data_IF_811754638171
#
_entry.id   IF_811754638171
#
_cell.length_a   1.000
_cell.length_b   1.000
_cell.length_c   1.000
_cell.angle_alpha   90.00
_cell.angle_beta   90.00
_cell.angle_gamma   90.00
#
_symmetry.space_group_name_H-M   'P 1'
#
loop_
_entity.id
_entity.type
_entity.pdbx_description
1 polymer ?
#
# COMPACT_ATOMS: atom_id res chain seq x y z
N UNK A 1 23.43 -50.71 -7.35
CA UNK A 1 23.31 -48.89 -8.20
C UNK A 1 21.88 -48.38 -7.71
N UNK A 2 22.11 -47.67 -7.04
CA UNK A 2 20.74 -46.79 -6.55
C UNK A 2 20.95 -45.66 -7.86
N UNK A 3 19.95 -45.63 -8.68
CA UNK A 3 19.67 -44.54 -9.63
C UNK A 3 18.69 -43.61 -8.93
N UNK A 4 19.70 -42.52 -8.51
CA UNK A 4 18.86 -41.32 -8.42
C UNK A 4 17.98 -40.74 -9.42
N UNK A 5 16.90 -41.00 -9.06
CA UNK A 5 15.67 -40.30 -10.28
C UNK A 5 15.92 -38.80 -10.18
N UNK A 6 15.78 -38.44 -11.34
CA UNK A 6 16.15 -37.14 -11.46
C UNK A 6 14.62 -36.52 -11.72
N UNK A 7 14.04 -36.09 -10.62
CA UNK A 7 12.88 -35.47 -10.48
C UNK A 7 12.94 -34.07 -11.45
N UNK A 8 12.09 -33.89 -12.33
CA UNK A 8 12.09 -32.90 -12.82
C UNK A 8 11.14 -31.72 -12.09
N UNK A 9 11.35 -31.12 -11.71
CA UNK A 9 9.99 -30.00 -10.98
C UNK A 9 9.49 -29.44 -11.94
N UNK A 10 7.93 -29.81 -12.40
CA UNK A 10 7.61 -29.09 -13.35
C UNK A 10 7.58 -27.80 -12.50
N UNK A 11 8.29 -26.19 -12.98
CA UNK A 11 8.11 -25.08 -12.52
C UNK A 11 6.60 -24.58 -13.13
N UNK A 12 5.48 -24.95 -12.29
CA UNK A 12 4.32 -24.67 -12.54
C UNK A 12 4.62 -23.29 -11.78
N UNK A 13 4.21 -21.83 -12.07
CA UNK A 13 4.05 -21.07 -11.43
C UNK A 13 3.04 -21.39 -9.77
N UNK A 14 3.00 -22.49 -9.29
CA UNK A 14 2.29 -22.67 -8.40
C UNK A 14 2.02 -21.91 -7.47
N UNK A 15 0.66 -21.09 -6.85
CA UNK A 15 0.62 -20.70 -5.91
C UNK A 15 0.97 -21.31 -4.55
N UNK A 16 1.80 -20.65 -3.57
CA UNK A 16 2.66 -21.04 -2.22
C UNK A 16 1.44 -20.83 -1.53
N UNK A 17 0.57 -21.65 -0.99
CA UNK A 17 -0.78 -21.45 -0.29
C UNK A 17 -0.13 -20.99 1.35
N UNK A 18 0.91 -21.36 1.99
CA UNK A 18 1.09 -21.12 3.15
C UNK A 18 1.88 -19.39 3.01
N UNK A 19 2.54 -19.06 2.05
CA UNK A 19 2.86 -17.68 2.13
C UNK A 19 1.61 -16.87 1.10
N UNK A 20 0.67 -16.74 0.91
CA UNK A 20 -0.21 -16.72 0.29
C UNK A 20 -1.41 -16.59 1.67
N UNK A 21 -1.53 -17.24 2.09
CA UNK A 21 -2.61 -17.34 3.46
C UNK A 21 -1.57 -16.33 4.60
N UNK A 22 -0.26 -16.69 4.71
CA UNK A 22 0.23 -15.60 5.71
C UNK A 22 0.00 -13.85 5.24
N UNK A 23 -0.03 -13.42 4.07
CA UNK A 23 -0.13 -12.31 3.45
C UNK A 23 -1.42 -11.71 3.14
N UNK A 24 -2.35 -12.57 2.76
CA UNK A 24 -3.16 -11.94 3.43
C UNK A 24 -4.13 -12.49 4.74
N UNK A 25 -3.46 -13.23 5.74
CA UNK A 25 -3.76 -12.87 7.31
C UNK A 25 -2.98 -11.21 7.77
N UNK A 26 -1.93 -10.82 7.25
CA UNK A 26 -0.89 -9.79 7.32
C UNK A 26 -1.69 -8.62 6.93
N UNK A 27 -2.37 -8.74 5.94
CA UNK A 27 -3.49 -7.31 5.21
C UNK A 27 -4.19 -7.55 6.22
N UNK A 28 -5.17 -8.48 6.46
CA UNK A 28 -6.09 -8.03 7.13
C UNK A 28 -5.97 -7.75 8.82
N UNK A 29 -4.66 -7.78 9.39
CA UNK A 29 -3.93 -7.16 10.43
C UNK A 29 -3.76 -6.11 10.10
N UNK A 30 -3.19 -5.36 9.03
CA UNK A 30 -2.90 -4.10 8.69
C UNK A 30 -3.99 -3.26 8.47
N UNK A 31 -5.03 -3.53 7.94
CA UNK A 31 -6.55 -2.79 7.71
C UNK A 31 -7.09 -2.89 9.26
N UNK A 32 -6.59 -3.81 9.93
CA UNK A 32 -7.68 -3.67 11.53
C UNK A 32 -6.89 -2.39 12.04
N UNK A 33 -5.49 -1.95 11.56
CA UNK A 33 -4.89 -0.97 12.22
C UNK A 33 -6.03 0.97 11.74
N UNK A 34 -6.97 0.75 11.01
CA UNK A 34 -7.87 2.00 10.46
C UNK A 34 -8.62 2.14 11.97
N UNK A 35 -9.52 1.11 12.08
CA UNK A 35 -10.32 1.14 13.70
C UNK A 35 -9.73 1.10 14.80
N UNK A 36 -8.41 0.92 15.08
CA UNK A 36 -7.72 1.54 16.08
C UNK A 36 -6.90 2.86 16.00
N UNK A 37 -6.57 3.22 15.21
CA UNK A 37 -6.18 4.64 15.06
C UNK A 37 -7.82 5.35 15.29
N UNK A 38 -9.02 5.33 14.20
CA UNK A 38 -9.96 5.57 14.68
C UNK A 38 -10.45 5.81 16.29
N UNK A 39 -10.34 4.88 16.96
CA UNK A 39 -10.15 4.51 18.71
C UNK A 39 -9.01 5.53 19.31
N UNK A 40 -7.96 5.03 18.59
CA UNK A 40 -6.81 6.04 19.03
C UNK A 40 -7.38 7.30 19.41
N UNK A 41 -7.34 8.48 17.87
CA UNK A 41 -7.19 9.69 17.60
C UNK A 41 -8.74 9.96 18.44
N UNK A 42 -9.57 9.05 18.50
CA UNK A 42 -11.18 9.29 18.91
C UNK A 42 -11.07 9.32 20.15
N UNK A 43 -10.34 8.79 21.39
CA UNK A 43 -9.60 9.33 22.48
C UNK A 43 -9.12 10.31 22.98
N UNK A 44 -8.05 11.34 22.09
CA UNK A 44 -7.55 12.36 22.48
C UNK A 44 -7.95 13.50 21.94
N UNK A 45 -9.39 13.33 21.67
CA UNK A 45 -10.26 14.62 20.88
C UNK A 45 -11.14 14.77 22.42
N UNK A 46 -12.01 15.60 22.25
CA UNK A 46 -13.20 16.01 23.29
C UNK A 46 -14.29 15.16 22.62
N UNK A 47 -15.07 15.04 23.43
CA UNK A 47 -16.31 13.99 23.60
C UNK A 47 -17.49 14.90 22.69
N UNK A 48 -17.34 15.23 22.08
CA UNK A 48 -18.35 16.39 20.99
C UNK A 48 -17.83 15.98 19.90
N UNK A 49 -16.14 15.56 19.73
CA UNK A 49 -15.50 15.84 18.12
C UNK A 49 -15.24 14.44 17.89
N UNK A 50 -15.13 13.28 18.96
CA UNK A 50 -14.98 11.82 18.57
C UNK A 50 -15.40 11.37 17.37
N UNK A 51 -16.61 11.59 17.20
CA UNK A 51 -16.91 11.31 15.73
C UNK A 51 -16.62 11.55 14.59
N UNK A 52 -16.47 12.85 14.54
CA UNK A 52 -16.04 13.69 13.71
C UNK A 52 -14.49 13.05 13.42
N UNK A 53 -13.82 13.28 14.50
CA UNK A 53 -12.42 12.55 14.36
C UNK A 53 -12.10 11.16 13.98
N UNK A 54 -13.06 10.28 14.32
CA UNK A 54 -13.02 8.67 13.84
C UNK A 54 -13.40 8.31 12.35
N UNK A 55 -14.62 9.29 12.08
CA UNK A 55 -15.12 9.41 10.63
C UNK A 55 -13.95 9.91 9.51
N UNK A 56 -13.04 10.77 9.82
CA UNK A 56 -11.73 11.18 9.28
C UNK A 56 -11.13 9.88 8.68
N UNK A 57 -10.37 8.91 9.70
CA UNK A 57 -9.94 7.79 9.73
C UNK A 57 -10.89 6.74 8.10
N UNK A 58 -11.76 6.63 8.76
CA UNK A 58 -13.13 5.68 7.83
C UNK A 58 -12.89 6.29 6.56
N UNK A 59 -13.26 7.63 5.87
CA UNK A 59 -13.40 7.94 4.89
C UNK A 59 -11.76 8.06 4.13
N UNK A 60 -10.72 8.45 4.91
CA UNK A 60 -9.70 7.69 4.60
C UNK A 60 -8.78 6.35 4.05
N UNK A 61 -9.77 5.66 4.43
CA UNK A 61 -9.97 4.28 3.84
C UNK A 61 -11.16 3.66 2.58
N UNK A 62 -11.95 4.51 2.85
CA UNK A 62 -12.76 4.37 1.54
C UNK A 62 -12.44 4.83 0.52
N UNK A 63 -11.79 6.38 0.33
CA UNK A 63 -11.13 7.27 -0.78
C UNK A 63 -9.72 7.11 -1.12
N UNK A 64 -8.79 6.45 -0.09
CA UNK A 64 -7.45 6.06 -0.77
C UNK A 64 -8.07 4.33 -1.37
N UNK A 65 -8.94 4.18 -0.38
CA UNK A 65 -8.70 2.51 -1.13
C UNK A 65 -9.51 2.49 -2.69
N UNK A 66 -10.16 3.48 -2.77
CA UNK A 66 -11.04 3.74 -4.35
C UNK A 66 -9.38 4.11 -5.30
N UNK A 67 -8.93 5.03 -4.52
CA UNK A 67 -7.80 5.80 -5.59
C UNK A 67 -6.26 5.05 -5.69
N UNK A 68 -6.37 4.20 -4.73
CA UNK A 68 -5.52 2.63 -4.95
C UNK A 68 -5.98 1.42 -6.35
N UNK A 69 -6.81 1.20 -5.77
CA UNK A 69 -7.45 0.29 -6.91
C UNK A 69 -7.51 1.13 -8.58
N UNK A 70 -7.87 2.39 -8.52
CA UNK A 70 -8.28 3.13 -9.64
C UNK A 70 -6.66 3.44 -10.56
N UNK A 71 -5.78 4.10 -9.36
CA UNK A 71 -4.45 4.72 -10.40
C UNK A 71 -3.15 4.39 -9.38
N UNK A 72 -3.33 4.53 -7.93
CA UNK A 72 -2.37 4.43 -7.17
C UNK A 72 -1.21 3.08 -6.81
N UNK A 73 -1.85 2.15 -7.29
CA UNK A 73 -1.16 1.05 -7.54
C UNK A 73 -0.33 1.14 -9.03
N UNK A 74 -0.86 1.79 -9.79
CA UNK A 74 -0.04 2.26 -11.13
C UNK A 74 1.05 3.22 -10.88
N UNK A 75 0.70 4.13 -10.15
CA UNK A 75 1.67 5.32 -9.51
C UNK A 75 2.86 4.67 -9.00
N UNK A 76 2.33 3.65 -7.94
CA UNK A 76 3.52 3.40 -7.30
C UNK A 76 4.79 1.87 -7.49
N UNK A 77 3.84 1.38 -8.53
CA UNK A 77 4.73 -0.05 -8.92
C UNK A 77 5.00 -0.06 -10.56
N UNK A 78 4.45 1.05 -11.12
CA UNK A 78 4.44 0.95 -12.50
C UNK A 78 5.97 1.26 -13.04
N UNK A 79 5.89 1.20 -14.16
CA UNK A 79 7.55 1.52 -15.08
C UNK A 79 7.91 3.13 -14.92
N UNK A 80 9.44 2.65 -14.05
CA UNK A 80 9.86 3.93 -13.99
C UNK A 80 9.03 5.13 -15.40
N UNK A 81 9.07 6.20 -14.30
CA UNK A 81 9.11 7.90 -15.50
C UNK A 81 10.25 8.54 -14.36
N UNK A 82 10.46 9.70 -15.62
CA UNK A 82 11.56 10.69 -14.96
C UNK A 82 12.60 10.59 -14.22
N UNK A 83 13.08 9.16 -14.71
CA UNK A 83 14.47 8.80 -13.93
C UNK A 83 14.41 7.86 -12.54
N UNK A 84 13.13 7.53 -12.26
CA UNK A 84 12.38 6.62 -11.38
C UNK A 84 11.68 7.68 -9.90
N UNK A 85 11.83 8.85 -10.65
CA UNK A 85 10.85 9.91 -9.43
C UNK A 85 9.21 9.59 -9.25
N UNK A 86 8.44 8.98 -10.37
CA UNK A 86 7.10 8.65 -10.76
C UNK A 86 7.32 7.20 -11.22
N UNK A 87 6.38 6.58 -10.34
CA UNK A 87 6.25 5.19 -11.18
C UNK A 87 4.94 5.19 -12.03
N UNK A 88 4.60 4.58 -13.80
CA UNK A 88 3.23 5.08 -14.02
C UNK A 88 3.27 4.18 -15.38
N UNK A 89 2.25 3.30 -15.42
CA UNK A 89 1.25 2.34 -15.90
C UNK A 89 0.25 2.14 -16.50
N UNK A 90 -0.06 2.44 -17.89
CA UNK A 90 -1.71 2.89 -17.84
C UNK A 90 -2.49 1.26 -18.03
N UNK A 91 -1.39 0.32 -18.06
CA UNK A 91 -2.16 -1.26 -18.06
C UNK A 91 -2.96 -1.66 -16.42
N UNK A 92 -2.19 -1.16 -15.90
CA UNK A 92 -2.10 -1.28 -14.64
C UNK A 92 -3.74 -0.16 -13.62
N UNK A 93 -4.55 0.46 -14.70
CA UNK A 93 -5.30 1.18 -13.87
C UNK A 93 -6.67 0.06 -13.88
N UNK A 94 -7.21 0.44 -12.70
CA UNK A 94 -8.00 -0.35 -11.78
C UNK A 94 -7.62 -1.90 -11.73
N UNK A 95 -6.38 -1.95 -11.50
CA UNK A 95 -5.64 -3.05 -11.17
C UNK A 95 -5.20 -3.67 -12.30
N UNK A 96 -6.04 -3.56 -13.34
CA UNK A 96 -6.25 -4.72 -14.55
C UNK A 96 -4.28 -5.10 -15.01
N UNK A 97 -4.21 -6.17 -15.16
CA UNK A 97 -3.03 -6.54 -16.07
C UNK A 97 -1.93 -6.87 -15.10
N UNK A 98 -2.55 -7.69 -13.19
CA UNK A 98 -2.08 -8.04 -12.58
C UNK A 98 -2.72 -9.59 -12.44
N UNK A 99 -3.79 -10.01 -13.35
CA UNK A 99 -4.38 -10.96 -12.61
C UNK A 99 -3.89 -12.52 -12.56
N UNK A 100 -3.08 -12.69 -13.67
CA UNK A 100 -2.23 -14.24 -14.01
C UNK A 100 -1.03 -13.50 -13.34
N UNK A 101 -0.24 -12.81 -12.52
CA UNK A 101 0.99 -12.35 -12.29
C UNK A 101 0.93 -13.20 -11.13
N UNK A 102 2.46 -13.59 -10.86
CA UNK A 102 2.54 -14.45 -9.80
C UNK A 102 4.29 -14.00 -9.15
N UNK A 103 4.40 -13.57 -7.87
CA UNK A 103 5.81 -13.03 -7.41
C UNK A 103 5.84 -13.73 -6.03
N UNK A 104 7.05 -14.45 -6.39
CA UNK A 104 7.56 -15.23 -5.51
C UNK A 104 6.53 -16.60 -4.87
N UNK A 105 5.67 -17.02 -5.85
CA UNK A 105 4.63 -17.72 -5.34
C UNK A 105 3.27 -17.20 -4.90
N UNK A 106 3.38 -15.77 -4.89
CA UNK A 106 1.85 -15.08 -4.37
C UNK A 106 1.65 -14.40 -5.19
N UNK A 107 0.28 -14.18 -5.33
CA UNK A 107 -1.01 -13.58 -6.49
C UNK A 107 -0.42 -12.69 -6.66
N UNK A 108 -0.05 -11.16 -7.37
CA UNK A 108 0.35 -10.28 -7.54
C UNK A 108 -1.19 -9.02 -7.39
N UNK A 109 -2.61 -9.73 -6.89
CA UNK A 109 -3.46 -8.64 -6.29
C UNK A 109 -3.59 -9.46 -4.70
N UNK A 110 -2.35 -10.21 -3.99
CA UNK A 110 -2.48 -10.44 -2.89
C UNK A 110 -1.58 -8.71 -2.18
N UNK A 111 -0.82 -9.20 -3.22
CA UNK A 111 0.28 -7.51 -3.12
C UNK A 111 0.00 -6.46 -2.90
N UNK A 112 -0.93 -6.40 -4.21
CA UNK A 112 -1.41 -5.01 -4.31
C UNK A 112 -2.41 -4.74 -2.99
N UNK A 113 -3.28 -5.64 -2.48
CA UNK A 113 -4.14 -5.63 -1.29
C UNK A 113 -3.29 -5.47 -0.24
N UNK A 114 -2.07 -5.51 0.02
CA UNK A 114 -1.50 -5.82 1.28
C UNK A 114 -0.59 -4.23 1.27
N UNK A 115 0.00 -3.79 0.22
CA UNK A 115 0.35 -2.38 -0.33
C UNK A 115 -0.77 -1.03 -0.10
N UNK A 116 -1.86 -1.38 -0.30
CA UNK A 116 -3.03 -0.92 -0.60
C UNK A 116 -3.39 -0.71 1.04
N UNK A 117 -3.11 -1.51 2.05
CA UNK A 117 -3.79 -1.24 3.74
C UNK A 117 -2.32 -0.39 3.92
N UNK A 118 -1.19 0.29 3.50
CA UNK A 118 -0.30 0.92 3.97
C UNK A 118 -0.60 2.23 3.60
N UNK A 119 -1.17 2.29 1.65
CA UNK A 119 -1.51 3.15 1.40
C UNK A 119 -2.68 4.37 2.20
N UNK A 120 -3.80 3.24 2.71
CA UNK A 120 -4.72 3.76 3.80
C UNK A 120 -4.31 4.00 4.79
N UNK A 121 -3.30 4.08 5.53
CA UNK A 121 -3.03 4.17 6.90
C UNK A 121 -2.32 5.50 7.44
N UNK A 122 -1.56 5.36 6.45
CA UNK A 122 -0.41 6.89 6.09
C UNK A 122 -1.39 8.03 6.00
N UNK A 123 -1.95 7.98 4.99
CA UNK A 123 -2.93 9.65 5.43
C UNK A 123 -4.33 9.48 6.08
N UNK A 124 -4.64 9.02 7.09
CA UNK A 124 -5.01 8.95 8.26
C UNK A 124 -4.92 8.93 9.65
N UNK A 125 -3.31 8.64 9.41
CA UNK A 125 -2.54 9.33 10.53
C UNK A 125 -2.31 10.54 10.91
N UNK A 126 -2.27 11.10 9.16
CA UNK A 126 -2.10 12.59 9.44
C UNK A 126 -3.75 13.51 9.41
N UNK A 127 -4.38 12.48 9.83
CA UNK A 127 -6.35 13.19 10.17
C UNK A 127 -6.23 13.17 11.89
N UNK A 128 -5.25 12.65 12.65
CA UNK A 128 -5.05 12.81 14.01
C UNK A 128 -4.51 13.93 14.68
N UNK A 129 -3.54 14.47 13.30
CA UNK A 129 -2.75 15.80 13.64
C UNK A 129 -3.76 16.98 13.43
N UNK A 130 -4.77 16.62 12.06
CA UNK A 130 -5.34 17.26 12.16
C UNK A 130 -7.00 17.55 12.85
N UNK A 131 -7.11 16.56 13.70
CA UNK A 131 -8.35 16.49 14.47
C UNK A 131 -8.86 17.86 14.90
N UNK A 132 -10.33 18.20 14.80
CA UNK A 132 -10.79 19.34 15.58
C UNK A 132 -10.85 20.55 14.60
N UNK A 133 -9.71 20.71 13.36
CA UNK A 133 -9.36 21.81 13.23
C UNK A 133 -9.65 22.25 12.07
N UNK A 134 -10.20 21.05 10.67
CA UNK A 134 -9.99 20.80 9.17
C UNK A 134 -11.74 21.31 8.97
N UNK A 135 -12.03 21.19 8.39
CA UNK A 135 -13.22 21.25 7.42
C UNK A 135 -13.20 19.61 6.36
N UNK A 136 -14.40 18.90 6.72
CA UNK A 136 -14.21 17.75 6.13
C UNK A 136 -14.00 17.75 4.52
N UNK A 137 -14.56 18.43 3.71
CA UNK A 137 -14.40 18.50 2.69
C UNK A 137 -12.83 19.04 2.01
N UNK A 138 -12.28 19.79 2.47
CA UNK A 138 -11.00 20.16 2.68
C UNK A 138 -9.82 19.05 2.52
N UNK A 139 -10.57 17.99 3.91
CA UNK A 139 -9.40 17.32 4.19
C UNK A 139 -9.85 16.24 3.32
N UNK A 140 -10.71 15.73 2.88
CA UNK A 140 -10.79 14.71 1.79
C UNK A 140 -10.42 15.12 0.12
N UNK A 141 -9.92 16.28 -0.05
CA UNK A 141 -9.38 17.15 -1.02
C UNK A 141 -7.81 16.69 -0.67
N UNK A 142 -7.49 17.20 0.66
CA UNK A 142 -6.12 17.37 0.80
C UNK A 142 -5.63 16.35 0.79
N UNK A 143 -6.16 14.82 1.68
CA UNK A 143 -5.99 13.76 1.23
C UNK A 143 -5.72 12.77 -0.05
N UNK A 144 -6.68 13.07 -0.69
CA UNK A 144 -6.57 12.58 -2.33
C UNK A 144 -5.19 13.26 -2.97
N UNK A 145 -5.13 14.47 -2.64
CA UNK A 145 -3.94 15.20 -3.39
C UNK A 145 -2.46 14.96 -2.72
N UNK A 146 -2.76 14.84 -1.45
CA UNK A 146 -1.43 14.16 -0.46
C UNK A 146 -0.83 12.58 -1.07
N UNK A 147 -1.77 11.97 -1.10
CA UNK A 147 -1.66 10.64 -1.77
C UNK A 147 -1.11 10.89 -3.03
N UNK A 148 -1.61 11.25 -4.17
CA UNK A 148 -1.41 10.85 -5.20
C UNK A 148 0.35 11.54 -5.60
N UNK A 149 0.18 12.69 -5.01
CA UNK A 149 1.45 13.61 -4.95
C UNK A 149 2.51 13.46 -3.96
N UNK A 150 2.69 12.68 -3.08
CA UNK A 150 3.55 12.49 -2.25
C UNK A 150 3.77 10.74 -2.01
N UNK A 151 2.43 10.25 -1.51
CA UNK A 151 2.66 9.02 -1.19
C UNK A 151 3.01 7.80 -2.37
N UNK A 152 2.23 8.23 -3.43
CA UNK A 152 2.63 7.61 -4.66
C UNK A 152 4.02 7.45 -5.03
N UNK A 153 4.59 8.71 -5.31
CA UNK A 153 6.33 8.71 -5.33
C UNK A 153 7.07 8.35 -4.42
N UNK A 154 6.82 8.69 -3.03
CA UNK A 154 7.64 8.16 -2.17
C UNK A 154 7.57 6.40 -2.35
N UNK A 155 6.55 5.86 -2.26
CA UNK A 155 6.09 4.70 -2.31
C UNK A 155 7.24 4.25 -3.60
N UNK A 156 6.95 4.40 -4.72
CA UNK A 156 7.94 4.44 -5.78
C UNK A 156 9.54 4.33 -5.37
N UNK A 157 9.86 5.63 -5.27
CA UNK A 157 11.17 5.73 -4.23
C UNK A 157 12.37 4.40 -3.90
N UNK A 158 11.24 4.05 -2.86
CA UNK A 158 11.80 3.39 -1.95
C UNK A 158 11.28 1.75 -1.72
N UNK A 159 9.83 1.29 -2.32
CA UNK A 159 9.34 0.26 -2.60
C UNK A 159 9.66 -0.34 -4.12
N UNK A 160 9.40 0.42 -5.18
CA UNK A 160 9.37 0.06 -6.30
C UNK A 160 10.83 -1.04 -6.35
N UNK A 161 10.78 -1.85 -7.40
CA UNK A 161 11.98 -2.27 -8.13
C UNK A 161 13.01 -1.36 -8.76
N UNK A 162 12.58 -0.50 -9.77
CA UNK A 162 12.93 0.26 -9.90
C UNK A 162 13.25 1.60 -9.40
N UNK A 163 12.73 1.54 -8.20
CA UNK A 163 13.09 2.95 -7.34
C UNK A 163 14.18 3.73 -7.23
N UNK A 164 14.47 4.87 -7.40
CA UNK A 164 15.72 5.44 -7.43
C UNK A 164 16.56 5.18 -6.05
N UNK A 165 15.44 6.02 -5.39
CA UNK A 165 16.02 5.02 -3.50
C UNK A 165 16.44 3.68 -3.05
N UNK A 166 15.31 2.45 -4.06
CA UNK A 166 16.08 1.23 -4.15
C UNK A 166 17.14 0.91 -4.61
N UNK A 167 17.42 1.71 -5.84
CA UNK A 167 18.50 1.09 -6.34
C UNK A 167 19.79 2.23 -6.28
N UNK A 168 19.96 2.63 -5.59
CA UNK A 168 20.70 3.27 -4.65
C UNK A 168 22.13 2.34 -4.20
N UNK A 169 21.97 1.26 -4.35
CA UNK A 169 23.08 -0.05 -3.60
C UNK A 169 23.31 -0.03 -2.27
N UNK A 170 24.26 -0.01 -1.61
CA UNK A 170 24.78 -0.42 -0.21
C UNK A 170 24.53 1.65 0.17
N UNK A 171 24.56 2.33 -0.66
CA UNK A 171 24.22 3.58 0.31
C UNK A 171 22.89 3.82 0.46
N UNK A 172 22.05 3.06 -0.20
CA UNK A 172 20.52 3.25 -0.20
C UNK A 172 19.47 3.02 0.69
N UNK A 173 18.42 3.15 0.80
CA UNK A 173 17.47 3.02 2.21
C UNK A 173 17.44 1.72 2.29
N UNK A 174 17.10 1.40 3.51
CA UNK A 174 16.91 0.26 4.20
C UNK A 174 15.22 0.79 4.75
N UNK A 175 14.45 0.35 4.20
CA UNK A 175 12.99 0.41 4.58
C UNK A 175 12.01 -0.76 4.43
N UNK A 176 12.01 -1.44 5.38
CA UNK A 176 11.41 -3.13 5.67
C UNK A 176 9.68 -2.73 5.58
N UNK A 177 9.24 -1.60 6.15
CA UNK A 177 7.97 -1.79 6.42
C UNK A 177 7.29 -0.53 6.64
N UNK A 178 7.89 0.87 5.93
CA UNK A 178 7.32 1.96 6.00
C UNK A 178 7.47 2.98 6.66
N UNK A 179 8.87 2.95 7.51
CA UNK A 179 8.92 4.21 8.35
C UNK A 179 9.27 5.38 7.49
N UNK A 180 9.37 5.67 5.92
CA UNK A 180 9.44 6.50 5.64
C UNK A 180 8.86 7.04 4.55
N UNK A 181 7.48 5.92 4.18
CA UNK A 181 6.62 6.03 3.47
C UNK A 181 4.88 6.09 3.50
#
# INVERSE_FOLDING_TARGET
MLSSGIVFAADNADTDTGTTAWMLTSTALVLLMVPGLAMFYGGLVRTKNVLGTMMHSFVAMALIGVLWAVCGYSMAFGKNVLGGFVGWNSDYFFLKGIDDVMVKGVPEYVLAMFQGKFAIITPALISGALAERVYFRSYCLFIALWFLLIYCPLCHWVWAPDGWLFNTGAAGVIDLAGGLV
#
